data_IF_402764146111
#
_entry.id   IF_402764146111
#
_cell.length_a   1.000
_cell.length_b   1.000
_cell.length_c   1.000
_cell.angle_alpha   90.00
_cell.angle_beta   90.00
_cell.angle_gamma   90.00
#
_symmetry.space_group_name_H-M   'P 1'
#
loop_
_entity.id
_entity.type
_entity.pdbx_description
1 polymer ?
#
# COMPACT_ATOMS: atom_id res chain seq x y z
N UNK A 1 9.91 -6.69 17.06
CA UNK A 1 10.47 -5.77 17.29
C UNK A 1 9.34 -4.82 17.58
N UNK A 2 9.21 -2.84 18.54
CA UNK A 2 8.29 -2.01 18.16
C UNK A 2 8.79 -1.31 16.56
N UNK A 3 7.76 -1.03 15.84
CA UNK A 3 8.00 -0.58 14.64
C UNK A 3 8.93 1.34 15.19
N UNK A 4 9.60 1.32 14.32
CA UNK A 4 10.65 2.80 14.01
C UNK A 4 9.22 3.90 14.32
N UNK A 5 9.40 5.07 14.67
CA UNK A 5 8.21 6.80 14.79
C UNK A 5 7.93 6.62 13.91
N UNK A 6 9.22 7.08 13.19
CA UNK A 6 9.04 7.42 11.34
C UNK A 6 8.15 6.68 10.58
N UNK A 7 8.38 5.27 10.51
CA UNK A 7 7.44 3.89 9.93
C UNK A 7 5.84 4.14 10.30
N UNK A 8 5.58 4.31 11.60
CA UNK A 8 4.24 3.86 12.14
C UNK A 8 2.95 5.03 11.72
N UNK A 9 3.11 6.29 11.37
CA UNK A 9 2.44 6.85 10.02
C UNK A 9 2.01 5.95 8.65
N UNK A 10 3.03 5.26 8.24
CA UNK A 10 2.98 4.05 6.80
C UNK A 10 2.05 3.40 7.11
N UNK A 11 2.24 2.61 8.24
CA UNK A 11 1.72 1.43 9.39
C UNK A 11 0.13 1.67 9.49
N UNK A 12 -0.35 3.00 9.73
CA UNK A 12 -1.33 3.14 9.77
C UNK A 12 -1.95 3.63 8.77
N UNK A 13 -1.75 4.36 7.83
CA UNK A 13 -2.40 4.12 6.03
C UNK A 13 -2.52 3.01 5.83
N UNK A 14 -1.39 1.86 5.96
CA UNK A 14 -1.75 0.20 5.37
C UNK A 14 -2.72 -0.52 6.58
N UNK A 15 -3.08 0.22 7.70
CA UNK A 15 -4.35 -0.68 7.95
C UNK A 15 -5.43 -0.04 7.48
N UNK A 16 -5.42 0.84 7.39
CA UNK A 16 -6.89 1.23 6.60
C UNK A 16 -7.28 0.77 5.36
N UNK A 17 -5.79 1.07 4.49
CA UNK A 17 -5.47 -0.19 3.44
C UNK A 17 -6.33 -1.28 3.11
N UNK A 18 -5.75 -1.92 4.19
CA UNK A 18 -5.83 -3.19 4.58
C UNK A 18 -7.40 -3.50 4.54
N UNK A 19 -8.42 -2.70 5.16
CA UNK A 19 -9.49 -2.76 5.62
C UNK A 19 -10.58 -2.84 4.33
N UNK A 20 -9.84 -1.87 3.15
CA UNK A 20 -10.92 -1.82 1.92
C UNK A 20 -10.63 -3.20 0.78
N UNK A 21 -9.13 -3.39 1.25
CA UNK A 21 -8.93 -5.23 0.59
C UNK A 21 -9.83 -5.89 1.28
N UNK A 22 -9.81 -6.17 2.35
CA UNK A 22 -10.74 -7.33 3.06
C UNK A 22 -12.59 -7.14 2.06
N UNK A 23 -12.98 -5.40 2.27
CA UNK A 23 -14.03 -5.20 1.99
C UNK A 23 -14.52 -5.61 0.35
N UNK A 24 -13.48 -5.12 -0.33
CA UNK A 24 -13.34 -5.18 -1.97
C UNK A 24 -13.41 -6.78 -2.66
N UNK A 25 -13.04 -7.55 -1.50
CA UNK A 25 -12.69 -9.06 -2.59
C UNK A 25 -14.17 -9.93 -2.62
N UNK A 26 -14.45 -10.36 -3.51
CA UNK A 26 -15.28 -11.53 -4.01
C UNK A 26 -16.14 -12.24 -3.09
N UNK A 27 -15.10 -12.79 -2.00
CA UNK A 27 -15.91 -13.67 -0.82
C UNK A 27 -15.76 -12.42 0.64
N UNK A 28 -15.55 -11.46 0.30
CA UNK A 28 -15.93 -10.85 1.52
C UNK A 28 -16.99 -10.26 2.11
N UNK A 29 -17.25 -11.16 3.31
CA UNK A 29 -18.59 -10.80 4.20
C UNK A 29 -19.36 -9.64 4.52
N UNK A 30 -20.45 -9.45 4.60
CA UNK A 30 -20.84 -8.06 4.66
C UNK A 30 -20.36 -7.25 5.92
N UNK A 31 -19.95 -5.93 5.96
CA UNK A 31 -19.96 -5.56 6.87
C UNK A 31 -20.90 -4.24 7.39
N UNK A 32 -21.07 -4.20 8.51
CA UNK A 32 -22.27 -3.06 8.85
C UNK A 32 -21.98 -1.55 8.27
N UNK A 33 -22.51 -0.84 7.88
CA UNK A 33 -22.36 0.28 7.95
C UNK A 33 -21.88 0.31 6.23
N UNK A 34 -21.46 -0.63 5.18
CA UNK A 34 -20.57 -0.52 4.23
C UNK A 34 -21.83 -0.77 3.14
N UNK A 35 -21.57 -0.26 1.87
CA UNK A 35 -22.57 -0.13 0.97
C UNK A 35 -22.23 -2.27 0.47
N UNK A 36 -23.93 -3.14 0.14
CA UNK A 36 -23.09 -3.76 -0.59
C UNK A 36 -23.06 -4.07 -2.14
N UNK A 37 -23.20 -2.81 -2.47
CA UNK A 37 -23.87 -2.84 -4.46
C UNK A 37 -22.29 -2.31 -5.22
N UNK A 38 -22.16 -2.96 -5.76
CA UNK A 38 -20.74 -3.27 -6.72
C UNK A 38 -20.25 -1.57 -6.75
N UNK A 39 -21.01 -0.82 -7.53
CA UNK A 39 -20.99 0.61 -7.62
C UNK A 39 -20.39 1.47 -6.43
N UNK A 40 -21.26 1.42 -5.41
CA UNK A 40 -21.02 1.94 -4.02
C UNK A 40 -19.63 1.38 -3.47
N UNK A 41 -19.18 0.08 -3.89
CA UNK A 41 -17.89 -0.40 -3.43
C UNK A 41 -17.06 0.19 -4.42
N UNK A 42 -16.96 0.44 -5.63
CA UNK A 42 -16.16 0.88 -6.77
C UNK A 42 -15.88 2.62 -5.67
N UNK A 43 -16.64 3.46 -5.98
CA UNK A 43 -16.78 4.74 -5.45
C UNK A 43 -16.46 5.02 -4.40
N UNK A 44 -16.16 3.96 -3.06
CA UNK A 44 -15.50 3.82 -1.97
C UNK A 44 -14.08 3.96 -2.41
N UNK A 45 -14.05 2.72 -2.81
CA UNK A 45 -12.27 2.17 -3.23
C UNK A 45 -11.72 3.59 -4.03
N UNK A 46 -12.39 4.33 -5.08
CA UNK A 46 -12.15 4.95 -5.68
C UNK A 46 -11.34 6.59 -4.43
N UNK A 47 -12.33 6.86 -3.88
CA UNK A 47 -12.06 7.64 -2.73
C UNK A 47 -11.24 7.43 -1.72
N UNK A 48 -10.72 5.91 -1.22
CA UNK A 48 -9.67 5.70 -0.21
C UNK A 48 -7.94 5.62 -1.12
N UNK A 49 -8.23 5.30 -1.97
CA UNK A 49 -7.25 5.21 -3.10
C UNK A 49 -6.57 6.95 -3.42
N UNK A 50 -7.75 7.54 -3.95
CA UNK A 50 -7.26 9.20 -3.88
C UNK A 50 -6.78 9.53 -2.49
N UNK A 51 -7.67 9.63 -1.14
CA UNK A 51 -7.48 10.02 -0.35
C UNK A 51 -5.92 9.67 0.78
N UNK A 52 -5.81 7.98 0.66
CA UNK A 52 -5.04 7.09 1.09
C UNK A 52 -3.49 6.66 0.28
N UNK A 53 -3.83 6.04 -0.61
CA UNK A 53 -3.26 4.95 -1.07
C UNK A 53 -1.85 5.96 -2.33
N UNK A 54 -2.63 6.95 -2.93
CA UNK A 54 -1.33 8.03 -3.72
C UNK A 54 -0.70 8.74 -2.53
N UNK A 55 -0.86 9.57 -1.87
CA UNK A 55 -0.22 10.33 -0.99
C UNK A 55 0.80 9.08 0.19
N UNK A 56 0.29 7.81 0.36
CA UNK A 56 0.70 7.44 0.92
C UNK A 56 2.57 6.25 0.04
N UNK A 57 2.06 6.20 -0.99
CA UNK A 57 3.01 5.46 -2.40
C UNK A 57 4.15 6.65 -2.69
N UNK A 58 3.24 8.03 -2.51
CA UNK A 58 4.40 9.32 -2.37
C UNK A 58 5.52 9.28 -1.33
N UNK A 59 5.23 8.83 -0.11
CA UNK A 59 5.68 8.80 1.28
C UNK A 59 6.72 7.58 1.14
N UNK A 60 6.58 6.82 0.50
CA UNK A 60 7.31 5.15 0.26
C UNK A 60 8.39 5.63 -0.59
N UNK A 61 7.99 5.79 -1.88
CA UNK A 61 8.95 6.51 -2.70
C UNK A 61 10.09 7.12 -2.28
N UNK A 62 10.28 8.12 -1.57
CA UNK A 62 10.60 8.92 -1.04
C UNK A 62 11.46 8.22 0.10
N UNK A 63 10.96 7.64 1.20
CA UNK A 63 11.54 6.54 1.88
C UNK A 63 12.34 5.71 0.92
N UNK A 64 12.10 5.12 -0.09
CA UNK A 64 12.91 4.05 -0.97
C UNK A 64 14.06 4.75 -1.47
N UNK A 65 13.52 6.26 -2.11
CA UNK A 65 14.69 6.69 -2.25
C UNK A 65 16.19 7.08 -0.93
N UNK A 66 15.73 7.94 -0.03
CA UNK A 66 16.33 7.80 0.98
C UNK A 66 17.33 6.69 1.51
N UNK A 67 17.01 5.36 1.30
CA UNK A 67 17.50 3.80 1.67
C UNK A 67 18.07 3.44 0.76
N UNK A 68 18.26 3.64 -0.40
CA UNK A 68 19.04 3.03 -1.34
C UNK A 68 20.13 3.12 -1.12
N UNK A 69 21.02 2.25 -1.67
CA UNK A 69 22.62 2.12 -2.36
C UNK A 69 23.44 1.99 -0.81
N UNK A 70 22.76 1.92 0.48
CA UNK A 70 23.61 0.97 1.64
C UNK A 70 23.50 -0.07 1.89
N UNK A 71 22.42 -1.28 1.28
CA UNK A 71 22.85 -2.64 1.11
C UNK A 71 22.10 -3.08 -0.17
N UNK A 72 22.89 -3.77 -0.35
CA UNK A 72 21.84 -4.50 -2.18
C UNK A 72 21.13 -5.41 -1.79
N UNK A 73 21.03 -5.97 -0.97
CA UNK A 73 19.67 -6.79 -0.39
C UNK A 73 18.53 -5.86 -0.36
N UNK A 74 18.37 -4.85 0.24
CA UNK A 74 17.28 -3.57 0.24
C UNK A 74 17.19 -3.00 -0.41
N UNK A 75 18.07 -2.72 -1.58
CA UNK A 75 17.73 -2.33 -2.94
C UNK A 75 17.20 -3.13 -4.05
N UNK A 76 17.51 -4.57 -3.91
CA UNK A 76 16.45 -5.29 -4.67
C UNK A 76 15.42 -5.76 -4.21
N UNK A 77 14.92 -5.16 -2.99
CA UNK A 77 13.46 -5.52 -2.33
C UNK A 77 12.69 -4.26 -2.56
N UNK A 78 13.81 -3.11 -3.08
CA UNK A 78 12.87 -2.07 -3.08
C UNK A 78 12.97 -1.72 -4.56
N UNK A 79 13.15 -2.03 -5.16
CA UNK A 79 13.09 -2.41 -7.20
C UNK A 79 11.85 -3.66 -7.02
N UNK A 80 11.73 -4.29 -6.12
CA UNK A 80 10.24 -5.33 -6.28
C UNK A 80 9.18 -4.38 -6.12
N UNK A 81 9.49 -3.53 -5.08
CA UNK A 81 7.76 -2.67 -4.34
C UNK A 81 7.58 -1.67 -5.33
N UNK A 82 8.73 -0.92 -5.81
CA UNK A 82 8.10 0.00 -6.61
C UNK A 82 8.21 -0.54 -8.16
N UNK A 83 7.62 -1.72 -8.59
CA UNK A 83 7.63 -2.34 -9.39
C UNK A 83 5.93 -3.07 -9.17
N UNK A 84 5.83 -3.43 -8.00
CA UNK A 84 4.23 -3.55 -7.10
C UNK A 84 3.55 -2.18 -7.52
N UNK A 85 4.40 -1.17 -7.28
CA UNK A 85 3.59 0.49 -6.84
C UNK A 85 3.21 0.38 -8.27
N UNK A 86 3.76 -0.11 -9.58
CA UNK A 86 3.75 0.47 -10.97
C UNK A 86 2.35 -0.45 -11.15
N UNK A 87 2.27 -1.77 -11.04
CA UNK A 87 1.32 -3.00 -11.49
C UNK A 87 0.29 -2.35 -10.36
N UNK A 88 -0.03 -2.03 -9.60
CA UNK A 88 -1.24 -1.88 -8.77
C UNK A 88 -1.77 -0.45 -9.30
N UNK A 89 -1.33 0.37 -9.43
CA UNK A 89 -1.71 2.01 -10.33
C UNK A 89 -1.58 1.18 -11.64
N UNK A 90 -1.48 0.56 -12.40
CA UNK A 90 -1.99 0.11 -13.64
C UNK A 90 -3.40 -0.61 -13.58
N UNK A 91 -3.74 -1.84 -12.55
CA UNK A 91 -4.97 -2.45 -12.08
C UNK A 91 -5.74 -1.19 -11.88
N UNK A 92 -5.61 -0.03 -11.12
CA UNK A 92 -6.30 0.62 -10.38
C UNK A 92 -7.18 1.86 -11.46
N UNK A 93 -5.63 1.85 -12.49
CA UNK A 93 -6.30 2.97 -13.70
C UNK A 93 -7.46 2.11 -14.34
N UNK A 94 -7.17 0.79 -14.88
CA UNK A 94 -8.03 -0.12 -15.89
C UNK A 94 -9.03 -0.52 -15.06
N UNK A 95 -9.78 -0.02 -13.93
CA UNK A 95 -10.92 -0.33 -13.49
C UNK A 95 -12.13 0.33 -14.23
N UNK A 96 -11.97 2.03 -14.60
CA UNK A 96 -12.58 2.44 -15.75
C UNK A 96 -13.02 1.67 -16.73
N UNK A 97 -12.62 1.12 -17.79
CA UNK A 97 -12.43 0.49 -18.52
C UNK A 97 -12.81 -1.45 -18.58
N UNK A 98 -13.19 -1.75 -16.88
CA UNK A 98 -13.21 -3.14 -16.46
C UNK A 98 -14.27 -3.39 -17.11
N UNK A 99 -14.86 -4.77 -18.06
CA UNK A 99 -15.09 -5.21 -18.67
C UNK A 99 -16.12 -5.89 -17.16
N UNK A 100 -15.29 -6.51 -16.15
CA UNK A 100 -15.84 -7.48 -14.81
C UNK A 100 -15.14 -6.55 -13.93
N UNK A 101 -15.88 -5.73 -13.38
CA UNK A 101 -15.46 -4.81 -12.28
C UNK A 101 -15.60 -5.46 -10.73
N UNK A 102 -15.99 -6.59 -10.37
CA UNK A 102 -16.01 -7.26 -9.20
C UNK A 102 -14.86 -8.12 -9.22
N UNK A 103 -14.51 -8.78 -10.28
CA UNK A 103 -12.96 -9.51 -10.52
C UNK A 103 -12.00 -8.53 -10.44
N UNK A 104 -12.10 -7.31 -11.27
CA UNK A 104 -10.59 -6.44 -11.11
C UNK A 104 -10.61 -6.12 -9.59
N UNK A 105 -11.87 -5.78 -9.07
CA UNK A 105 -11.93 -5.30 -7.58
C UNK A 105 -11.27 -6.49 -6.57
N UNK A 106 -11.35 -7.76 -6.92
CA UNK A 106 -10.64 -8.51 -6.48
C UNK A 106 -9.29 -8.43 -6.01
N UNK A 107 -8.93 -8.33 -7.59
CA UNK A 107 -7.37 -8.79 -8.02
C UNK A 107 -6.70 -7.83 -7.54
N UNK A 108 -6.95 -6.67 -7.75
CA UNK A 108 -6.34 -5.74 -7.09
C UNK A 108 -6.52 -5.53 -5.80
N UNK A 109 -7.25 -5.47 -4.95
CA UNK A 109 -7.31 -6.13 -2.98
C UNK A 109 -6.35 -6.77 -2.92
N UNK A 110 -6.44 -8.19 -3.62
CA UNK A 110 -5.36 -9.24 -3.37
C UNK A 110 -3.94 -8.97 -3.79
N UNK A 111 -3.70 -7.66 -4.74
CA UNK A 111 -2.47 -7.77 -4.67
C UNK A 111 -2.09 -6.58 -3.78
N UNK A 112 -2.78 -5.57 -3.76
CA UNK A 112 -2.42 -4.60 -2.63
C UNK A 112 -2.37 -5.13 -1.53
N UNK A 113 -3.16 -6.24 -0.82
CA UNK A 113 -2.98 -6.96 0.38
C UNK A 113 -1.47 -7.68 0.39
N UNK A 114 -1.57 -8.45 -0.36
CA UNK A 114 -0.15 -8.84 -0.32
C UNK A 114 1.27 -8.01 -0.15
N UNK A 115 1.00 -6.79 -0.94
CA UNK A 115 2.13 -5.87 -1.07
C UNK A 115 2.64 -5.34 0.23
N UNK A 116 1.45 -4.80 0.45
CA UNK A 116 1.49 -4.34 1.75
C UNK A 116 2.00 -5.13 2.74
N UNK A 117 1.53 -6.42 2.96
CA UNK A 117 2.06 -7.79 4.17
C UNK A 117 3.85 -7.54 3.97
N UNK A 118 4.04 -7.56 2.59
CA UNK A 118 5.34 -7.68 2.45
C UNK A 118 5.73 -6.45 3.07
N UNK A 119 5.39 -5.56 2.49
CA UNK A 119 6.67 -4.16 3.24
C UNK A 119 6.23 -3.88 4.62
N UNK A 120 5.56 -4.13 5.33
CA UNK A 120 5.36 -4.36 6.40
C UNK A 120 5.63 -5.41 7.63
N UNK A 121 5.87 -6.58 6.78
CA UNK A 121 6.73 -7.82 7.98
C UNK A 121 7.96 -8.36 7.14
N UNK A 122 8.25 -7.32 6.29
CA UNK A 122 9.48 -8.13 5.72
C UNK A 122 10.40 -6.77 5.17
N UNK A 123 10.43 -5.49 4.14
CA UNK A 123 10.74 -4.50 3.96
C UNK A 123 10.57 -3.70 5.25
N UNK A 124 10.17 -3.32 6.29
CA UNK A 124 10.32 -2.46 7.41
C UNK A 124 10.80 -2.82 8.27
N UNK A 125 10.72 -4.31 8.50
CA UNK A 125 11.53 -5.20 9.49
C UNK A 125 12.94 -4.96 8.92
N UNK A 126 13.70 -5.23 8.08
CA UNK A 126 14.67 -4.86 7.38
C UNK A 126 15.58 -3.45 7.41
N UNK A 127 14.72 -2.68 6.96
CA UNK A 127 15.31 -1.10 7.17
C UNK A 127 15.69 -0.70 8.43
N UNK A 128 14.22 -0.89 9.65
CA UNK A 128 14.40 -0.56 11.19
C UNK A 128 16.17 -1.64 11.21
N UNK A 129 16.07 -2.09 11.19
CA UNK A 129 17.11 -3.32 11.76
C UNK A 129 18.92 -2.56 11.54
N UNK A 130 18.65 -2.61 9.61
CA UNK A 130 19.90 -2.09 9.08
C UNK A 130 20.08 -0.37 8.70
N UNK A 131 18.67 0.27 8.75
CA UNK A 131 18.67 1.73 8.38
C UNK A 131 18.21 2.24 9.68
N UNK A 132 18.41 2.50 10.85
CA UNK A 132 17.58 2.92 11.66
C UNK A 132 17.83 4.73 12.00
N UNK A 133 19.44 4.86 11.30
CA UNK A 133 19.45 6.27 11.22
C UNK A 133 19.26 7.01 10.21
N UNK A 134 19.22 6.03 9.06
CA UNK A 134 17.94 7.18 7.51
C UNK A 134 16.98 7.22 8.13
N UNK A 135 16.08 6.45 8.69
CA UNK A 135 14.67 6.43 8.40
C UNK A 135 14.33 7.41 9.46
N UNK A 136 15.51 7.76 10.64
CA UNK A 136 15.33 8.44 11.21
C UNK A 136 15.26 10.18 10.87
N UNK A 137 15.95 10.08 9.64
CA UNK A 137 15.78 11.29 9.66
C UNK A 137 14.62 11.74 8.28
N UNK A 138 14.04 10.63 8.64
CA UNK A 138 12.92 11.38 7.60
C UNK A 138 12.01 12.46 7.98
N UNK A 139 11.37 13.33 7.44
CA UNK A 139 10.37 13.77 7.55
C UNK A 139 9.22 13.63 5.96
N UNK A 140 8.11 13.56 6.52
CA UNK A 140 7.05 13.39 5.48
C UNK A 140 5.98 14.60 5.48
N UNK A 141 6.08 15.68 6.33
CA UNK A 141 5.78 17.17 6.48
C UNK A 141 6.64 18.05 5.22
N UNK A 142 7.69 17.49 4.55
CA UNK A 142 8.04 18.39 3.56
C UNK A 142 7.74 18.25 1.97
N UNK A 143 6.82 17.29 2.05
CA UNK A 143 6.93 16.83 0.56
C UNK A 143 5.04 17.31 0.11
#
# INVERSE_FOLDING_TARGET
MQRHPNLVPLSHEHKRLLFVCRYLKINAAPYEGFPLETQAKLEYMVKIFQEVMVPHIQKEDYLFELCRGYHADIDIMLDELLEEHRTISGMYSALVDSVDVVKDMDALACSLEEHIRKEERVVFEKLQELLPEVIGQINFDNQ
#
